data_IF_795727089019
#
_entry.id   IF_795727089019
#
_cell.length_a   1.000
_cell.length_b   1.000
_cell.length_c   1.000
_cell.angle_alpha   90.00
_cell.angle_beta   90.00
_cell.angle_gamma   90.00
#
_symmetry.space_group_name_H-M   'P 1'
#
loop_
_entity.id
_entity.type
_entity.pdbx_description
1 polymer ?
#
# COMPACT_ATOMS: atom_id res chain seq x y z
N UNK A 1 -19.47 -22.87 12.41
CA UNK A 1 -20.44 -22.42 11.68
C UNK A 1 -19.48 -21.16 11.48
N UNK A 2 -19.45 -20.96 9.88
CA UNK A 2 -18.59 -19.48 9.71
C UNK A 2 -19.02 -18.14 9.72
N UNK A 3 -19.10 -17.87 11.16
CA UNK A 3 -19.29 -16.39 11.15
C UNK A 3 -18.80 -14.95 10.11
N UNK A 4 -19.68 -14.21 9.42
CA UNK A 4 -19.37 -13.19 8.62
C UNK A 4 -19.71 -11.78 9.22
N UNK A 5 -18.81 -11.21 9.31
CA UNK A 5 -19.25 -9.63 9.70
C UNK A 5 -18.76 -8.67 8.73
N UNK A 6 -20.14 -8.13 8.28
CA UNK A 6 -19.48 -6.94 7.40
C UNK A 6 -18.96 -5.66 7.84
N UNK A 7 -18.35 -4.97 6.74
CA UNK A 7 -17.43 -3.57 7.25
C UNK A 7 -18.82 -2.12 7.69
N UNK A 8 -17.99 -1.86 8.79
CA UNK A 8 -18.75 -0.59 9.49
C UNK A 8 -18.12 0.74 8.63
N UNK A 9 -18.88 1.58 8.14
CA UNK A 9 -18.33 2.84 7.64
C UNK A 9 -18.93 3.80 9.36
N UNK A 10 -17.60 4.44 10.25
CA UNK A 10 -18.16 5.50 10.81
C UNK A 10 -17.67 6.71 10.46
N UNK A 11 -19.07 7.40 10.76
CA UNK A 11 -19.13 8.64 10.48
C UNK A 11 -19.39 9.98 11.12
N UNK A 12 -18.96 11.44 10.61
CA UNK A 12 -19.58 12.39 11.89
C UNK A 12 -21.29 12.77 11.38
N UNK A 13 -21.82 12.85 12.61
CA UNK A 13 -23.25 12.98 12.55
C UNK A 13 -23.83 14.17 12.08
N UNK A 14 -22.83 15.38 12.37
CA UNK A 14 -23.15 16.17 11.75
C UNK A 14 -22.78 17.05 10.42
N UNK A 15 -21.82 16.10 10.00
CA UNK A 15 -20.97 16.59 8.49
C UNK A 15 -21.11 15.41 7.48
N UNK A 16 -21.79 14.13 7.86
CA UNK A 16 -20.94 13.23 7.11
C UNK A 16 -20.47 12.46 6.30
N UNK A 17 -19.33 13.17 6.80
CA UNK A 17 -17.70 12.78 6.85
C UNK A 17 -17.85 11.48 7.65
N UNK A 18 -16.69 10.38 6.41
CA UNK A 18 -16.63 9.61 6.93
C UNK A 18 -15.19 9.16 7.54
N UNK A 19 -15.20 9.26 8.88
CA UNK A 19 -14.25 8.50 9.44
C UNK A 19 -13.39 7.66 9.46
N UNK A 20 -13.51 6.58 9.49
CA UNK A 20 -12.84 5.50 9.32
C UNK A 20 -13.80 3.81 9.04
N UNK A 21 -13.09 3.17 7.71
CA UNK A 21 -13.81 1.96 7.40
C UNK A 21 -13.37 0.76 8.14
N UNK A 22 -14.06 -0.11 8.83
CA UNK A 22 -13.40 -1.30 9.60
C UNK A 22 -13.46 -2.43 8.39
N UNK A 23 -12.63 -3.04 8.73
CA UNK A 23 -12.83 -4.47 7.68
C UNK A 23 -13.49 -5.36 7.59
N UNK A 24 -13.86 -6.01 6.46
CA UNK A 24 -15.15 -7.18 6.70
C UNK A 24 -13.88 -8.69 7.36
N UNK A 25 -15.06 -9.17 8.33
CA UNK A 25 -14.17 -10.41 9.24
C UNK A 25 -15.24 -11.50 9.11
N UNK A 26 -13.91 -12.46 8.69
CA UNK A 26 -15.08 -13.90 8.68
C UNK A 26 -14.08 -14.98 9.73
N UNK A 27 -14.68 -16.41 9.83
CA UNK A 27 -14.14 -17.12 10.55
C UNK A 27 -14.26 -17.70 12.19
N UNK A 28 -13.49 -17.46 13.40
CA UNK A 28 -13.27 -17.23 14.51
C UNK A 28 -13.01 -15.82 15.15
N UNK A 29 -14.37 -14.50 14.72
CA UNK A 29 -14.22 -13.18 14.54
C UNK A 29 -15.75 -13.06 15.62
N UNK A 30 -15.68 -11.87 16.30
CA UNK A 30 -17.22 -11.71 17.52
C UNK A 30 -17.23 -9.76 16.86
N UNK A 31 -18.79 -9.66 16.71
CA UNK A 31 -18.64 -8.30 16.33
C UNK A 31 -18.72 -7.40 17.74
N UNK A 32 -17.97 -6.00 17.51
CA UNK A 32 -17.52 -5.44 18.36
C UNK A 32 -19.01 -4.21 18.64
N UNK A 33 -18.69 -3.86 19.40
CA UNK A 33 -19.58 -2.41 19.89
C UNK A 33 -18.88 -1.01 19.00
N UNK A 34 -19.82 -0.49 19.28
CA UNK A 34 -18.88 0.96 19.03
C UNK A 34 -18.43 1.67 19.94
N UNK A 35 -18.79 1.37 21.31
CA UNK A 35 -17.68 1.89 22.27
C UNK A 35 -16.54 1.18 21.98
N UNK A 36 -15.97 0.13 21.80
CA UNK A 36 -14.99 -1.04 20.99
C UNK A 36 -14.41 -0.47 20.30
N UNK A 37 -14.97 -0.43 19.46
CA UNK A 37 -14.20 0.35 18.22
C UNK A 37 -13.89 1.61 18.20
N UNK A 38 -14.67 2.38 19.13
CA UNK A 38 -14.43 3.87 19.18
C UNK A 38 -12.66 3.92 19.95
N UNK A 39 -12.39 2.63 20.73
CA UNK A 39 -11.13 2.47 21.36
C UNK A 39 -10.06 2.23 20.47
N UNK A 40 -10.29 1.12 19.98
CA UNK A 40 -9.69 0.11 19.14
C UNK A 40 -8.94 1.24 17.71
N UNK A 41 -10.10 2.26 16.71
CA UNK A 41 -9.78 2.98 15.71
C UNK A 41 -9.11 3.98 16.23
N UNK A 42 -7.88 4.40 15.61
CA UNK A 42 -7.14 6.19 15.83
C UNK A 42 -7.93 6.93 15.46
N UNK A 43 -9.12 7.24 14.48
CA UNK A 43 -9.45 8.15 14.01
C UNK A 43 -11.05 8.79 14.68
N UNK A 44 -11.63 7.52 15.43
CA UNK A 44 -12.42 7.70 16.66
C UNK A 44 -11.86 8.14 18.01
N UNK A 45 -10.54 7.59 18.38
CA UNK A 45 -10.13 8.29 19.52
C UNK A 45 -10.57 9.70 19.55
N UNK A 46 -10.64 9.91 21.22
CA UNK A 46 -11.23 11.36 21.32
C UNK A 46 -12.35 11.95 21.04
N UNK A 47 -13.30 11.09 20.15
CA UNK A 47 -14.38 11.84 19.92
C UNK A 47 -15.79 11.45 20.71
N UNK A 48 -16.45 12.67 20.76
CA UNK A 48 -17.83 12.46 21.52
C UNK A 48 -18.37 11.48 21.01
N UNK A 49 -18.94 10.26 21.77
CA UNK A 49 -19.69 8.62 21.07
C UNK A 49 -20.91 9.25 20.41
N UNK A 50 -21.61 10.03 21.05
CA UNK A 50 -22.46 11.16 20.48
C UNK A 50 -22.17 11.74 19.12
N UNK A 51 -21.26 11.74 18.87
CA UNK A 51 -21.02 12.93 17.92
C UNK A 51 -20.93 11.59 16.76
N UNK A 52 -20.83 10.34 16.90
CA UNK A 52 -20.19 9.67 16.04
C UNK A 52 -21.52 8.55 15.66
N UNK A 53 -21.54 8.22 15.01
CA UNK A 53 -22.39 6.87 14.08
C UNK A 53 -21.75 6.19 13.71
N UNK A 54 -22.39 5.17 13.09
CA UNK A 54 -21.79 3.95 11.58
C UNK A 54 -23.29 3.53 10.90
N UNK A 55 -22.64 2.98 9.29
CA UNK A 55 -23.66 2.07 8.80
C UNK A 55 -22.79 0.58 8.72
N UNK A 56 -23.46 -0.29 8.37
CA UNK A 56 -23.04 -1.55 8.76
C UNK A 56 -23.38 -2.10 7.24
N UNK A 57 -22.82 -2.50 6.91
CA UNK A 57 -22.65 -2.75 5.34
C UNK A 57 -22.31 -4.14 4.92
N UNK A 58 -23.17 -5.10 4.05
CA UNK A 58 -23.20 -6.67 3.81
C UNK A 58 -21.54 -7.31 3.64
N UNK A 59 -21.41 -7.86 4.21
CA UNK A 59 -20.53 -8.89 4.06
C UNK A 59 -20.30 -9.14 2.49
N UNK A 60 -18.58 -8.82 1.97
CA UNK A 60 -18.54 -9.10 0.63
C UNK A 60 -18.21 -7.98 -0.52
N UNK A 61 -19.03 -6.66 0.18
CA UNK A 61 -19.42 -5.52 -0.81
C UNK A 61 -18.23 -4.44 -0.75
N UNK A 62 -17.80 -4.35 0.69
CA UNK A 62 -17.06 -3.70 0.50
C UNK A 62 -15.59 -3.24 -0.40
N UNK A 63 -15.16 -4.71 -0.88
CA UNK A 63 -13.92 -4.03 -2.21
C UNK A 63 -14.47 -3.65 -3.42
N UNK A 64 -16.32 -3.61 -3.82
CA UNK A 64 -16.90 -3.25 -4.93
C UNK A 64 -16.62 -2.16 -4.84
N UNK A 65 -17.70 -2.09 -3.90
CA UNK A 65 -18.06 -0.35 -3.54
C UNK A 65 -16.61 0.81 -3.82
N UNK A 66 -15.69 0.33 -3.46
CA UNK A 66 -14.44 1.06 -3.41
C UNK A 66 -13.54 1.41 -4.53
N UNK A 67 -13.92 0.00 -5.44
CA UNK A 67 -12.92 -0.14 -6.78
C UNK A 67 -12.77 0.77 -7.34
N UNK A 68 -13.52 1.76 -7.45
CA UNK A 68 -13.29 3.38 -8.44
C UNK A 68 -14.04 4.10 -7.55
N UNK A 69 -14.17 4.14 -6.92
CA UNK A 69 -14.62 5.43 -5.73
C UNK A 69 -13.90 6.51 -5.92
N UNK A 70 -14.46 8.29 -6.64
CA UNK A 70 -13.50 8.84 -6.72
C UNK A 70 -13.56 9.64 -5.24
N UNK A 71 -14.80 10.06 -4.33
CA UNK A 71 -15.26 11.17 -4.02
C UNK A 71 -16.59 9.68 -2.71
N UNK A 72 -16.78 9.79 -1.47
CA UNK A 72 -17.25 9.39 -1.09
C UNK A 72 -17.69 10.24 0.60
N UNK A 73 -19.23 9.80 0.82
CA UNK A 73 -20.22 10.20 1.96
C UNK A 73 -21.01 9.83 2.52
N UNK A 74 -21.36 10.02 3.71
CA UNK A 74 -22.73 10.04 4.53
C UNK A 74 -23.74 10.89 4.48
N UNK A 75 -24.59 10.75 3.22
CA UNK A 75 -25.95 11.80 3.53
C UNK A 75 -26.82 11.26 4.98
N UNK A 76 -26.65 12.53 5.48
CA UNK A 76 -27.61 12.44 6.81
C UNK A 76 -28.52 12.26 6.74
N UNK A 77 -29.84 12.87 5.87
CA UNK A 77 -31.00 12.60 5.23
C UNK A 77 -31.39 10.87 5.24
N UNK A 78 -30.75 10.39 4.43
CA UNK A 78 -31.00 9.38 3.85
C UNK A 78 -30.43 7.96 4.84
N UNK A 79 -29.31 8.57 5.41
CA UNK A 79 -28.21 7.46 6.59
C UNK A 79 -28.01 6.60 5.59
N UNK A 80 -27.30 6.92 4.34
CA UNK A 80 -26.89 5.78 3.25
C UNK A 80 -25.48 6.77 3.09
N UNK A 81 -24.51 5.75 2.45
CA UNK A 81 -23.08 6.40 2.02
C UNK A 81 -23.67 6.39 0.05
N UNK A 82 -23.12 7.94 0.17
CA UNK A 82 -23.32 8.01 -1.60
C UNK A 82 -21.49 7.95 -1.81
N UNK A 83 -21.29 8.21 -3.18
CA UNK A 83 -20.09 7.83 -3.87
C UNK A 83 -20.47 8.19 -5.30
N UNK A 84 -18.98 9.30 -5.16
CA UNK A 84 -19.18 9.51 -6.69
C UNK A 84 -18.17 8.65 -7.16
N UNK A 85 -18.25 7.82 -8.35
CA UNK A 85 -17.62 6.85 -9.14
C UNK A 85 -16.79 7.97 -10.27
N UNK A 86 -15.63 7.53 -10.11
CA UNK A 86 -14.57 7.89 -11.44
C UNK A 86 -15.50 7.20 -12.89
N UNK A 87 -15.06 8.41 -13.91
CA UNK A 87 -15.81 8.10 -14.81
C UNK A 87 -15.05 7.30 -16.21
N UNK A 88 -15.15 6.80 -16.79
CA UNK A 88 -14.86 5.75 -17.92
C UNK A 88 -13.48 6.42 -18.35
N UNK A 89 -13.42 7.81 -18.10
CA UNK A 89 -12.16 9.03 -19.36
C UNK A 89 -10.83 8.99 -17.56
N UNK A 90 -11.55 8.83 -16.93
CA UNK A 90 -10.66 9.05 -15.79
C UNK A 90 -9.93 7.54 -15.32
N UNK A 91 -10.57 6.51 -15.42
CA UNK A 91 -10.38 5.35 -15.01
C UNK A 91 -9.06 4.88 -16.23
N UNK A 92 -9.10 5.38 -17.55
CA UNK A 92 -8.20 5.06 -18.67
C UNK A 92 -7.35 6.30 -18.55
N UNK A 93 -7.23 7.50 -18.63
CA UNK A 93 -6.35 7.86 -17.95
C UNK A 93 -5.11 7.77 -16.69
N UNK A 94 -5.94 6.94 -15.60
CA UNK A 94 -5.12 6.54 -14.34
C UNK A 94 -4.50 5.35 -14.69
N UNK A 95 -5.20 4.88 -16.03
CA UNK A 95 -4.37 3.36 -16.12
C UNK A 95 -3.40 3.63 -16.72
N UNK A 96 -3.66 4.86 -18.03
CA UNK A 96 -2.12 4.90 -18.89
C UNK A 96 -0.91 5.36 -17.82
N UNK A 97 -1.17 6.17 -16.73
CA UNK A 97 -0.31 6.76 -16.34
C UNK A 97 0.64 5.95 -15.41
N UNK A 98 -0.50 4.95 -14.71
CA UNK A 98 0.57 3.81 -13.98
C UNK A 98 1.28 3.07 -15.50
N UNK A 99 0.66 2.52 -16.39
CA UNK A 99 1.38 1.81 -17.11
C UNK A 99 2.44 2.93 -17.92
N UNK A 100 2.59 3.84 -17.72
CA UNK A 100 3.93 4.99 -18.10
C UNK A 100 4.76 4.23 -16.52
N UNK A 101 4.54 4.75 -15.36
CA UNK A 101 5.06 4.54 -14.17
C UNK A 101 5.71 3.17 -14.59
N UNK A 102 5.28 1.98 -14.67
CA UNK A 102 5.80 0.72 -14.16
C UNK A 102 6.45 0.52 -15.23
N UNK A 103 6.61 1.23 -16.60
CA UNK A 103 7.78 1.05 -17.76
C UNK A 103 9.04 1.83 -17.57
N UNK A 104 8.80 3.09 -16.69
CA UNK A 104 9.89 3.94 -16.22
C UNK A 104 10.59 3.33 -14.83
N UNK A 105 9.97 2.66 -13.96
CA UNK A 105 10.62 1.81 -13.28
C UNK A 105 11.22 0.32 -13.24
N UNK A 106 10.80 -0.27 -15.01
CA UNK A 106 11.06 -1.45 -15.39
C UNK A 106 12.71 -0.41 -15.66
N UNK A 107 12.73 0.29 -16.72
CA UNK A 107 13.98 0.67 -17.45
C UNK A 107 14.95 1.43 -16.26
N UNK A 108 14.28 1.83 -15.06
CA UNK A 108 15.43 2.51 -13.96
C UNK A 108 15.95 1.32 -13.54
N UNK A 109 15.43 -0.01 -13.15
CA UNK A 109 15.66 -1.47 -12.86
C UNK A 109 16.72 -2.04 -13.68
N UNK A 110 16.73 -2.01 -14.90
CA UNK A 110 17.34 -2.37 -16.08
C UNK A 110 18.80 -1.73 -15.74
N UNK A 111 18.67 -0.27 -15.95
CA UNK A 111 19.65 0.46 -15.56
C UNK A 111 20.32 0.50 -14.55
N UNK A 112 20.17 0.31 -13.34
CA UNK A 112 20.55 -0.40 -12.04
C UNK A 112 21.55 -1.75 -12.02
N UNK A 113 20.74 -2.97 -12.73
CA UNK A 113 21.50 -3.68 -13.10
C UNK A 113 22.75 -3.91 -14.01
N UNK A 114 23.15 -3.13 -15.07
CA UNK A 114 23.73 -2.93 -15.80
C UNK A 114 25.21 -2.29 -15.07
N UNK A 115 24.49 -1.44 -14.70
CA UNK A 115 25.68 -0.81 -13.57
C UNK A 115 26.36 -1.53 -12.72
N UNK A 116 25.15 -2.18 -11.80
CA UNK A 116 26.15 -3.08 -10.70
C UNK A 116 26.97 -4.05 -11.57
N UNK A 117 26.94 -5.06 -12.73
CA UNK A 117 27.53 -5.57 -13.79
C UNK A 117 28.88 -4.98 -13.84
N UNK A 118 28.86 -3.72 -14.34
CA UNK A 118 30.14 -2.87 -14.74
C UNK A 118 30.79 -2.66 -13.15
N UNK A 119 29.68 -2.61 -12.30
CA UNK A 119 31.02 -2.37 -11.45
C UNK A 119 31.06 -3.76 -10.67
N UNK A 120 30.55 -4.72 -10.66
CA UNK A 120 31.14 -5.75 -10.38
C UNK A 120 32.77 -6.62 -11.19
N UNK A 121 32.31 -6.05 -12.50
CA UNK A 121 33.29 -6.35 -13.06
C UNK A 121 34.58 -6.01 -13.08
N UNK A 122 34.36 -4.66 -12.58
CA UNK A 122 35.88 -3.37 -12.67
C UNK A 122 36.25 -4.10 -11.29
N UNK A 123 35.77 -4.42 -9.99
CA UNK A 123 36.32 -4.75 -8.96
C UNK A 123 37.05 -6.26 -9.21
N UNK A 124 36.21 -7.11 -9.72
CA UNK A 124 36.94 -8.01 -10.20
C UNK A 124 38.39 -8.33 -11.01
N UNK A 125 38.12 -7.09 -12.11
CA UNK A 125 40.01 -6.97 -12.88
C UNK A 125 40.38 -6.21 -11.73
N UNK A 126 40.39 -5.17 -11.06
CA UNK A 126 41.15 -4.65 -10.03
C UNK A 126 41.97 -6.00 -9.17
N UNK A 127 41.07 -6.58 -8.23
CA UNK A 127 41.45 -7.80 -7.70
C UNK A 127 42.39 -8.58 -8.41
N UNK A 128 42.23 -8.72 -9.62
CA UNK A 128 43.01 -9.73 -10.18
C UNK A 128 44.38 -8.58 -10.79
N UNK A 129 44.63 -7.91 -10.92
CA UNK A 129 45.73 -6.15 -11.43
C UNK A 129 46.16 -6.24 -9.70
N UNK A 130 45.68 -6.79 -8.39
CA UNK A 130 46.07 -6.43 -7.08
C UNK A 130 47.09 -8.16 -7.26
N UNK A 131 46.71 -8.82 -7.26
CA UNK A 131 47.06 -10.64 -7.03
C UNK A 131 48.44 -10.24 -8.06
N UNK A 132 47.97 -10.11 -9.09
CA UNK A 132 49.37 -9.96 -10.08
C UNK A 132 50.69 -9.24 -9.95
N UNK A 133 50.47 -8.07 -9.16
CA UNK A 133 51.09 -7.07 -8.76
C UNK A 133 52.12 -7.73 -7.64
N UNK A 134 51.28 -8.17 -6.85
CA UNK A 134 51.58 -8.97 -5.59
C UNK A 134 52.63 -10.44 -5.40
N UNK A 135 52.68 -10.90 -6.55
CA UNK A 135 52.89 -12.00 -7.08
C UNK A 135 54.51 -11.50 -7.84
N UNK A 136 54.26 -10.76 -8.27
CA UNK A 136 55.76 -10.00 -8.96
C UNK A 136 56.68 -9.82 -7.93
N UNK A 137 56.09 -8.90 -7.23
CA UNK A 137 57.09 -8.30 -6.22
C UNK A 137 57.83 -9.72 -5.43
N UNK A 138 56.92 -10.79 -4.74
CA UNK A 138 57.04 -11.06 -4.52
C UNK A 138 58.42 -12.13 -4.75
N UNK A 139 58.11 -12.82 -6.22
CA UNK A 139 59.81 -12.92 -6.93
C UNK A 139 60.47 -12.51 -7.48
N UNK A 140 60.16 -11.08 -7.16
CA UNK A 140 61.64 -10.18 -7.20
C UNK A 140 62.25 -10.61 -5.90
N UNK A 141 61.61 -10.39 -4.54
CA UNK A 141 62.26 -10.81 -3.06
C UNK A 141 63.03 -11.85 -3.18
N UNK A 142 62.47 -13.01 -3.90
CA UNK A 142 62.87 -14.21 -3.78
C UNK A 142 64.32 -14.51 -5.03
N UNK A 143 64.42 -13.54 -5.20
CA UNK A 143 65.70 -13.72 -6.38
C UNK A 143 65.41 -14.79 -7.43
N UNK A 144 64.37 -15.49 -7.80
CA UNK A 144 63.94 -16.36 -8.81
C UNK A 144 63.63 -16.01 -10.13
N UNK A 145 64.59 -15.91 -10.94
CA UNK A 145 65.00 -15.16 -12.28
C UNK A 145 64.37 -16.33 -13.37
#
# INVERSE_FOLDING_TARGET
MNYYIGAKIYYDIKTGDVLTITSEMQGNVEETTKEQDMEIYQELTGRNINDVDFIELQYGTLASIFTNAKSYKVNLETKKLEIEYLTQEEIDKRNTEYAKQAKNEQALNDSISNISEYLNQNSNNISDIENYILQKEQNKILGVM
#
